data_IF_069806237528
#
_entry.id   IF_069806237528
#
_cell.length_a   1.000
_cell.length_b   1.000
_cell.length_c   1.000
_cell.angle_alpha   90.00
_cell.angle_beta   90.00
_cell.angle_gamma   90.00
#
_symmetry.space_group_name_H-M   'P 1'
#
loop_
_entity.id
_entity.type
_entity.pdbx_description
1 polymer ?
#
# COMPACT_ATOMS: atom_id res chain seq x y z
N UNK A 1 -2.75 6.77 -28.98
CA UNK A 1 -3.46 5.57 -29.03
C UNK A 1 -3.76 5.45 -27.34
N UNK A 2 -3.27 5.76 -26.10
CA UNK A 2 -3.64 4.97 -25.18
C UNK A 2 -4.69 5.62 -24.40
N UNK A 3 -4.91 7.27 -24.67
CA UNK A 3 -5.72 8.06 -23.94
C UNK A 3 -7.24 7.87 -24.84
N UNK A 4 -6.94 7.24 -26.10
CA UNK A 4 -8.47 6.85 -27.03
C UNK A 4 -9.20 5.88 -26.51
N UNK A 5 -8.45 4.70 -25.28
CA UNK A 5 -9.17 3.84 -24.61
C UNK A 5 -9.68 4.50 -23.41
N UNK A 6 -9.68 5.81 -23.15
CA UNK A 6 -9.64 6.15 -21.86
C UNK A 6 -9.06 5.43 -20.25
N UNK A 7 -7.74 5.54 -20.96
CA UNK A 7 -6.40 4.92 -20.39
C UNK A 7 -5.22 6.22 -20.18
N UNK A 8 -4.55 6.03 -18.82
CA UNK A 8 -3.55 7.08 -18.89
C UNK A 8 -2.02 6.66 -19.44
N UNK A 9 -0.96 7.42 -19.91
CA UNK A 9 -0.03 6.43 -20.19
C UNK A 9 0.90 6.92 -19.06
N UNK A 10 2.35 6.25 -18.51
CA UNK A 10 3.03 6.67 -17.67
C UNK A 10 4.43 6.32 -18.63
N UNK A 11 5.85 6.85 -18.30
CA UNK A 11 6.76 6.83 -18.70
C UNK A 11 8.13 6.59 -17.43
N UNK A 12 8.93 6.23 -17.73
CA UNK A 12 10.09 6.08 -17.25
C UNK A 12 11.26 7.13 -17.22
N UNK A 13 12.26 7.82 -16.68
CA UNK A 13 13.05 7.73 -16.62
C UNK A 13 14.25 7.87 -15.14
N UNK A 14 15.23 8.50 -15.08
CA UNK A 14 16.09 8.30 -14.29
C UNK A 14 17.43 9.68 -13.91
N UNK A 15 17.01 10.10 -12.86
CA UNK A 15 18.00 11.46 -12.48
C UNK A 15 19.21 11.51 -12.54
N UNK A 16 19.72 10.25 -12.68
CA UNK A 16 21.12 10.28 -12.98
C UNK A 16 21.72 10.37 -14.21
N UNK A 17 23.10 10.18 -14.52
CA UNK A 17 23.54 10.31 -16.13
C UNK A 17 22.98 9.24 -17.25
N UNK A 18 22.95 7.90 -16.57
CA UNK A 18 22.46 6.81 -17.21
C UNK A 18 20.87 6.24 -16.15
N UNK A 19 20.00 5.70 -17.20
CA UNK A 19 19.38 5.13 -16.37
C UNK A 19 20.00 3.49 -15.70
N UNK A 20 19.36 2.53 -14.83
CA UNK A 20 19.96 1.47 -14.19
C UNK A 20 20.43 0.47 -15.37
N UNK A 21 19.66 0.76 -16.43
CA UNK A 21 19.95 -0.15 -17.82
C UNK A 21 20.66 0.41 -18.65
N UNK A 22 21.44 1.57 -18.28
CA UNK A 22 22.80 2.30 -19.16
C UNK A 22 21.93 3.11 -20.20
N UNK A 23 20.77 3.14 -20.47
CA UNK A 23 20.19 4.54 -21.45
C UNK A 23 20.22 5.87 -20.77
N UNK A 24 20.07 7.20 -21.44
CA UNK A 24 20.42 7.91 -21.17
C UNK A 24 19.64 8.68 -20.05
N UNK A 25 19.82 9.45 -18.68
CA UNK A 25 19.06 9.67 -17.87
C UNK A 25 18.95 11.31 -17.97
N UNK A 26 18.30 12.19 -17.28
CA UNK A 26 17.82 13.29 -17.00
C UNK A 26 18.97 14.32 -16.32
N UNK A 27 19.90 14.02 -15.97
CA UNK A 27 21.14 15.60 -15.91
C UNK A 27 21.27 16.40 -16.76
N UNK A 28 20.85 17.48 -16.63
CA UNK A 28 21.21 18.16 -17.79
C UNK A 28 20.16 18.61 -18.86
N UNK A 29 19.11 17.97 -18.57
CA UNK A 29 18.19 17.76 -19.96
C UNK A 29 16.79 18.02 -18.97
N UNK A 30 16.50 17.97 -17.91
CA UNK A 30 15.48 18.75 -17.21
C UNK A 30 14.40 18.45 -17.41
N UNK A 31 14.65 20.39 -17.96
CA UNK A 31 13.61 21.11 -18.39
C UNK A 31 13.39 20.80 -19.64
N UNK A 32 14.30 20.09 -20.41
CA UNK A 32 13.68 19.71 -22.35
C UNK A 32 13.25 18.38 -22.04
N UNK A 33 13.73 17.30 -21.17
CA UNK A 33 12.35 16.00 -20.70
C UNK A 33 11.52 16.33 -20.29
N UNK A 34 11.34 17.51 -19.36
CA UNK A 34 10.06 17.53 -18.99
C UNK A 34 8.68 18.02 -19.68
N UNK A 35 9.27 18.91 -20.72
CA UNK A 35 8.70 19.30 -21.67
C UNK A 35 8.25 18.65 -23.27
N UNK A 36 9.34 17.76 -23.14
CA UNK A 36 9.19 16.40 -23.93
C UNK A 36 8.45 15.65 -23.74
N UNK A 37 8.27 15.32 -22.53
CA UNK A 37 6.99 14.61 -21.45
C UNK A 37 5.26 14.96 -22.03
N UNK A 38 5.64 15.96 -21.45
CA UNK A 38 4.36 17.12 -21.59
C UNK A 38 3.79 17.09 -22.88
N UNK A 39 5.22 17.42 -23.89
CA UNK A 39 4.08 17.20 -25.62
C UNK A 39 4.05 16.07 -26.07
N UNK A 40 4.33 15.02 -25.32
CA UNK A 40 3.64 13.20 -25.60
C UNK A 40 2.73 13.04 -25.23
N UNK A 41 1.80 14.35 -24.27
CA UNK A 41 0.95 13.66 -23.24
C UNK A 41 0.79 12.35 -22.18
N UNK A 42 1.86 12.60 -21.63
CA UNK A 42 2.34 11.85 -20.53
C UNK A 42 1.92 12.12 -19.36
N UNK A 43 1.09 11.17 -18.11
CA UNK A 43 0.41 11.21 -17.35
C UNK A 43 0.98 10.66 -16.21
N UNK A 44 1.74 10.41 -16.05
CA UNK A 44 2.69 9.78 -14.86
C UNK A 44 4.05 9.65 -15.24
N UNK A 45 5.51 10.20 -14.54
CA UNK A 45 6.44 9.82 -14.41
C UNK A 45 7.43 9.33 -13.26
N UNK A 46 8.02 8.33 -13.50
CA UNK A 46 8.93 7.34 -12.78
C UNK A 46 10.15 8.14 -12.68
N UNK A 47 10.54 8.90 -11.78
CA UNK A 47 12.30 9.01 -12.09
C UNK A 47 13.21 8.39 -11.11
N UNK A 48 14.11 7.23 -11.33
CA UNK A 48 14.93 6.47 -10.74
C UNK A 48 16.08 7.54 -10.61
N UNK A 49 17.06 6.48 -9.55
CA UNK A 49 18.35 7.07 -9.41
C UNK A 49 19.58 6.56 -9.19
N UNK A 50 19.58 5.89 -10.46
CA UNK A 50 20.85 4.84 -10.24
C UNK A 50 21.89 6.23 -11.01
N UNK A 51 22.71 5.80 -10.95
CA UNK A 51 24.41 6.54 -11.42
C UNK A 51 24.17 8.03 -11.09
N UNK A 52 23.35 8.55 -10.19
CA UNK A 52 23.33 9.56 -9.03
C UNK A 52 24.03 9.32 -7.63
N UNK A 53 24.43 10.95 -7.45
CA UNK A 53 24.59 10.42 -6.24
C UNK A 53 23.63 10.68 -4.38
N UNK A 54 23.53 9.86 -3.79
CA UNK A 54 22.17 10.17 -2.87
C UNK A 54 21.93 11.34 -2.67
N UNK A 55 23.19 12.11 -2.12
CA UNK A 55 23.20 13.18 -1.27
C UNK A 55 22.53 14.99 -2.49
N UNK A 56 22.63 14.04 -3.28
CA UNK A 56 21.97 15.54 -4.46
C UNK A 56 20.74 14.81 -4.78
N UNK A 57 20.12 13.94 -4.21
CA UNK A 57 18.94 13.98 -4.44
C UNK A 57 17.54 15.14 -3.85
N UNK A 58 18.10 15.33 -2.96
CA UNK A 58 17.41 16.29 -2.20
C UNK A 58 17.30 17.98 -2.91
N UNK A 59 17.93 17.83 -3.75
CA UNK A 59 17.83 19.18 -5.12
C UNK A 59 17.21 18.50 -6.38
N UNK A 60 17.81 17.20 -6.76
CA UNK A 60 17.55 16.95 -8.11
C UNK A 60 15.91 16.88 -8.54
N UNK A 61 15.80 15.92 -7.32
CA UNK A 61 14.06 14.87 -7.65
C UNK A 61 13.11 16.46 -7.19
N UNK A 62 13.28 17.61 -6.52
CA UNK A 62 12.64 18.55 -6.25
C UNK A 62 12.72 19.73 -7.78
N UNK A 63 13.78 19.86 -8.33
CA UNK A 63 14.50 20.46 -9.66
C UNK A 63 13.30 19.81 -10.59
N UNK A 64 13.62 18.41 -10.90
CA UNK A 64 12.87 17.90 -11.60
C UNK A 64 11.14 17.76 -11.36
N UNK A 65 10.73 17.94 -10.44
CA UNK A 65 9.61 18.00 -10.32
C UNK A 65 8.74 19.18 -10.38
N UNK A 66 9.95 20.47 -10.28
CA UNK A 66 9.43 21.73 -10.56
C UNK A 66 8.99 21.84 -12.03
N UNK A 67 10.16 21.38 -12.79
CA UNK A 67 10.18 21.24 -14.25
C UNK A 67 8.88 20.68 -14.80
N UNK A 68 8.33 19.80 -14.10
CA UNK A 68 7.16 18.69 -14.64
C UNK A 68 5.75 19.89 -14.40
N UNK A 69 6.34 20.55 -13.25
CA UNK A 69 4.91 21.61 -13.15
C UNK A 69 4.90 22.53 -13.93
N UNK A 70 6.02 22.98 -14.36
CA UNK A 70 6.21 24.28 -15.04
C UNK A 70 5.87 24.25 -16.70
N UNK A 71 5.27 22.57 -16.91
CA UNK A 71 4.97 22.47 -18.27
C UNK A 71 3.34 22.93 -18.15
N UNK A 72 2.54 22.79 -17.52
CA UNK A 72 1.10 23.07 -16.90
C UNK A 72 0.47 21.77 -17.16
N UNK A 73 1.14 20.62 -17.94
CA UNK A 73 0.72 19.32 -17.55
C UNK A 73 0.23 18.72 -16.44
N UNK A 74 -0.76 18.22 -15.78
CA UNK A 74 -0.99 17.19 -14.96
C UNK A 74 -0.13 16.15 -14.66
N UNK A 75 0.89 15.61 -14.23
CA UNK A 75 1.43 14.07 -14.17
C UNK A 75 1.87 14.07 -13.04
N UNK A 76 1.52 12.52 -12.46
CA UNK A 76 1.76 12.00 -11.40
C UNK A 76 3.49 11.96 -11.43
N UNK A 77 3.97 12.25 -10.12
CA UNK A 77 5.20 11.92 -10.20
C UNK A 77 5.91 10.85 -9.07
N UNK A 78 6.43 9.86 -9.38
CA UNK A 78 6.55 8.66 -8.90
C UNK A 78 8.21 8.79 -8.33
N UNK A 79 8.81 8.99 -7.48
CA UNK A 79 10.17 8.88 -7.06
C UNK A 79 10.85 8.25 -6.43
N UNK A 80 11.77 7.12 -6.79
CA UNK A 80 12.44 6.13 -6.35
C UNK A 80 13.67 6.81 -5.56
N UNK A 81 13.68 8.31 -5.20
CA UNK A 81 14.70 9.22 -4.05
C UNK A 81 15.03 8.37 -2.73
N UNK A 82 13.62 8.23 -1.76
CA UNK A 82 13.90 7.59 -0.44
C UNK A 82 14.87 6.15 -0.37
N UNK A 83 14.34 5.09 -1.45
CA UNK A 83 15.40 3.85 -1.06
C UNK A 83 16.81 4.39 -1.62
N UNK A 84 17.36 4.88 -2.84
CA UNK A 84 19.06 5.28 -2.93
C UNK A 84 19.33 5.94 -1.85
N UNK A 85 18.95 6.74 -0.90
CA UNK A 85 19.26 7.29 0.63
C UNK A 85 19.38 6.59 1.60
N UNK A 86 18.38 5.82 1.78
CA UNK A 86 18.10 4.87 2.61
C UNK A 86 19.80 3.63 2.52
N UNK A 87 19.87 3.26 1.25
CA UNK A 87 20.70 2.33 1.23
C UNK A 87 22.39 3.09 1.04
N UNK A 88 22.16 4.71 1.06
CA UNK A 88 23.58 4.87 1.55
C UNK A 88 23.79 5.52 2.91
N UNK A 89 23.06 5.06 3.99
CA UNK A 89 23.04 5.40 5.06
C UNK A 89 22.33 6.94 5.52
N UNK A 90 21.70 7.38 4.71
CA UNK A 90 21.20 8.77 4.65
C UNK A 90 19.90 8.72 5.03
N UNK A 91 18.90 9.73 5.93
CA UNK A 91 17.86 9.74 6.33
C UNK A 91 17.11 10.42 5.36
N UNK A 92 15.78 9.77 4.95
CA UNK A 92 14.83 10.84 3.86
C UNK A 92 14.43 11.48 4.13
N UNK A 93 14.76 12.90 3.68
CA UNK A 93 13.52 14.09 3.90
C UNK A 93 12.45 14.08 4.02
N UNK A 94 11.16 13.12 4.26
CA UNK A 94 9.99 12.74 4.13
C UNK A 94 9.07 14.56 3.48
N UNK A 95 9.21 15.35 4.65
CA UNK A 95 8.65 16.53 4.45
C UNK A 95 8.51 17.01 3.20
N UNK A 96 10.14 16.72 3.03
CA UNK A 96 10.21 17.86 1.41
C UNK A 96 9.90 16.40 0.07
N UNK A 97 10.25 15.11 0.33
CA UNK A 97 9.54 14.23 -0.75
C UNK A 97 7.65 13.77 -0.58
N UNK A 98 7.61 14.60 0.62
CA UNK A 98 5.99 14.86 0.69
C UNK A 98 5.42 15.74 -0.34
N UNK A 99 5.71 16.83 0.05
CA UNK A 99 5.95 18.15 -1.22
C UNK A 99 6.11 18.07 -2.50
N UNK A 100 6.83 17.31 -2.98
CA UNK A 100 7.38 17.42 -4.23
C UNK A 100 7.02 15.96 -4.83
N UNK A 101 6.74 14.88 -4.48
CA UNK A 101 5.89 13.49 -4.72
C UNK A 101 4.82 12.87 -5.02
N UNK A 102 4.03 12.29 -5.67
CA UNK A 102 2.67 11.96 -5.37
C UNK A 102 3.00 10.06 -4.53
N UNK A 103 4.15 10.10 -5.29
CA UNK A 103 4.47 8.29 -4.32
C UNK A 103 6.27 8.10 -4.20
N UNK A 104 6.49 7.70 -3.42
CA UNK A 104 8.04 7.18 -3.61
C UNK A 104 7.88 5.88 -2.92
N UNK A 105 9.39 4.86 -3.73
CA UNK A 105 9.84 3.79 -3.50
C UNK A 105 10.30 3.82 -2.13
N UNK A 106 10.21 3.03 -1.04
CA UNK A 106 10.92 3.37 0.08
C UNK A 106 11.64 1.76 0.42
N UNK A 107 11.97 0.77 -0.36
CA UNK A 107 12.87 -0.43 -0.19
C UNK A 107 13.14 -1.05 -1.30
N UNK A 108 13.39 -2.01 -1.49
CA UNK A 108 13.86 -2.85 -2.44
C UNK A 108 12.90 -3.27 -4.20
N UNK A 109 13.51 -3.35 -5.18
CA UNK A 109 12.62 -4.01 -6.04
C UNK A 109 12.17 -5.20 -5.61
N UNK A 110 10.75 -5.98 -5.66
CA UNK A 110 9.82 -6.63 -6.16
C UNK A 110 10.38 -7.81 -7.08
N UNK A 111 10.95 -8.69 -6.44
CA UNK A 111 11.16 -9.95 -7.58
C UNK A 111 10.63 -10.92 -7.57
N UNK A 112 10.22 -12.01 -8.82
CA UNK A 112 9.00 -12.83 -8.75
C UNK A 112 9.64 -13.76 -7.74
N UNK A 113 9.12 -13.31 -6.41
CA UNK A 113 9.19 -14.81 -5.62
C UNK A 113 8.77 -14.44 -3.97
N UNK A 114 8.31 -15.58 -3.63
CA UNK A 114 7.23 -15.18 -2.31
C UNK A 114 8.59 -14.55 -1.39
N UNK A 115 9.58 -14.82 -1.37
CA UNK A 115 10.83 -14.30 0.04
C UNK A 115 10.84 -12.77 -0.31
N UNK A 116 10.67 -12.19 -1.71
CA UNK A 116 10.79 -10.54 -1.89
C UNK A 116 9.70 -10.42 -1.54
N UNK A 117 8.12 -10.78 -1.50
CA UNK A 117 6.90 -10.38 -0.92
C UNK A 117 7.52 -10.26 0.30
N UNK A 118 7.66 -11.47 1.20
CA UNK A 118 7.89 -11.41 2.94
C UNK A 118 8.93 -9.81 3.03
N UNK A 119 10.19 -9.79 2.46
CA UNK A 119 10.76 -9.19 2.63
C UNK A 119 10.39 -7.66 2.62
N UNK A 120 9.71 -6.72 1.87
CA UNK A 120 8.54 -6.42 1.40
C UNK A 120 7.97 -6.18 2.92
N UNK A 121 7.20 -7.13 3.22
CA UNK A 121 6.05 -7.21 4.18
C UNK A 121 6.71 -6.66 5.75
N UNK A 122 7.91 -7.34 6.07
CA UNK A 122 8.52 -7.03 6.91
C UNK A 122 9.30 -6.11 7.24
N UNK A 123 9.83 -5.68 6.10
CA UNK A 123 10.27 -3.86 6.40
C UNK A 123 9.26 -2.62 6.61
N UNK A 124 8.26 -3.02 5.70
CA UNK A 124 6.92 -1.93 6.28
C UNK A 124 6.79 -2.22 7.01
N UNK A 125 6.41 -3.49 7.79
CA UNK A 125 6.19 -3.73 9.45
C UNK A 125 7.24 -3.51 10.90
N UNK A 126 8.00 -3.42 10.02
CA UNK A 126 9.30 -3.10 10.68
C UNK A 126 9.19 -1.54 11.05
N UNK A 127 9.37 -1.03 10.02
CA UNK A 127 9.53 0.47 10.27
C UNK A 127 8.08 1.39 9.94
N UNK A 128 6.99 0.88 10.20
CA UNK A 128 5.71 1.77 10.25
C UNK A 128 5.63 2.82 11.34
N UNK A 129 6.68 2.96 12.34
CA UNK A 129 6.43 4.56 12.99
C UNK A 129 6.73 5.18 12.02
N UNK A 130 7.73 5.24 11.15
CA UNK A 130 8.64 6.00 10.54
C UNK A 130 7.49 6.28 9.02
N UNK A 131 7.67 5.33 8.48
CA UNK A 131 6.97 5.56 7.07
C UNK A 131 5.14 5.48 7.28
N UNK A 132 4.33 4.83 8.11
CA UNK A 132 2.74 4.86 7.88
C UNK A 132 2.67 6.87 8.03
N UNK A 133 3.17 7.36 8.85
CA UNK A 133 2.54 9.04 8.93
C UNK A 133 2.93 9.81 7.61
N UNK A 134 3.77 9.32 6.84
CA UNK A 134 3.84 10.03 5.96
C UNK A 134 2.97 9.67 4.63
N UNK A 135 2.00 9.03 4.42
CA UNK A 135 1.15 8.52 3.75
C UNK A 135 -0.02 9.30 3.94
N UNK A 136 -0.62 9.63 2.49
CA UNK A 136 -1.97 10.16 2.74
C UNK A 136 -2.28 10.61 1.06
N UNK A 137 -4.10 11.35 0.89
CA UNK A 137 -3.99 11.49 -0.11
C UNK A 137 -3.25 12.31 -0.98
N UNK A 138 -2.91 11.96 -2.12
CA UNK A 138 -1.56 12.61 -3.14
C UNK A 138 -0.01 12.30 -2.50
N UNK A 139 -0.05 11.62 -1.83
CA UNK A 139 1.63 11.53 -1.16
C UNK A 139 1.77 10.00 -0.84
N UNK A 140 1.97 9.15 -1.31
CA UNK A 140 1.93 7.60 -1.12
C UNK A 140 3.50 6.93 -0.55
N UNK A 141 3.50 5.75 -0.05
CA UNK A 141 4.29 4.99 0.01
C UNK A 141 4.59 3.76 -0.57
N UNK A 142 5.64 3.57 -1.32
CA UNK A 142 5.00 2.84 -2.83
C UNK A 142 5.93 1.56 -2.40
N UNK A 143 5.22 -0.19 -1.96
CA UNK A 143 6.10 -1.06 -2.27
C UNK A 143 6.36 -1.96 -3.32
N UNK A 144 6.62 -1.35 -4.30
CA UNK A 144 6.88 -1.71 -5.59
C UNK A 144 5.24 -2.76 -6.35
N UNK A 145 5.40 -3.46 -7.02
CA UNK A 145 4.59 -3.76 -8.21
C UNK A 145 4.01 -4.73 -7.33
N UNK A 146 2.61 -5.30 -8.28
CA UNK A 146 1.98 -6.47 -7.75
C UNK A 146 2.87 -6.85 -8.83
N UNK A 147 3.17 -8.48 -8.58
CA UNK A 147 3.39 -9.57 -9.59
C UNK A 147 2.49 -10.92 -9.19
N UNK A 148 1.12 -10.63 -9.03
CA UNK A 148 0.13 -11.45 -9.31
C UNK A 148 -0.34 -12.01 -10.08
N UNK A 149 -0.09 -13.51 -11.14
CA UNK A 149 -0.23 -14.05 -12.12
C UNK A 149 0.82 -14.04 -12.92
N UNK A 150 2.17 -13.64 -12.11
CA UNK A 150 3.15 -13.94 -12.83
C UNK A 150 3.81 -15.68 -12.46
N UNK A 151 4.93 -15.92 -12.22
CA UNK A 151 5.61 -17.30 -11.94
C UNK A 151 5.53 -18.01 -10.50
N UNK A 152 6.50 -17.03 -9.56
CA UNK A 152 6.79 -17.10 -8.46
C UNK A 152 5.97 -17.38 -7.09
N UNK A 153 4.52 -16.87 -7.40
CA UNK A 153 3.91 -16.57 -6.19
C UNK A 153 2.31 -17.50 -6.42
N UNK A 154 2.48 -18.75 -5.09
CA UNK A 154 1.47 -19.10 -5.43
C UNK A 154 0.17 -19.12 -5.12
N UNK A 155 -1.07 -19.46 -4.95
CA UNK A 155 -2.51 -18.77 -4.92
C UNK A 155 -2.52 -17.97 -3.71
N UNK A 156 -2.11 -18.70 -3.10
CA UNK A 156 -2.64 -17.71 -1.67
C UNK A 156 -1.42 -17.06 -1.25
N UNK A 157 -0.35 -17.08 -2.03
CA UNK A 157 0.39 -16.12 -2.13
C UNK A 157 -0.14 -14.63 -2.69
N UNK A 158 -0.05 -14.94 -3.73
CA UNK A 158 -1.09 -13.89 -4.43
C UNK A 158 -2.03 -13.07 -3.93
N UNK A 159 -2.76 -13.89 -2.78
CA UNK A 159 -4.02 -13.28 -2.54
C UNK A 159 -3.16 -12.55 -1.00
N UNK A 160 -2.60 -12.63 -0.71
CA UNK A 160 -1.71 -12.05 0.36
C UNK A 160 -1.14 -11.00 -0.11
N UNK A 161 -0.52 -10.84 -0.70
CA UNK A 161 0.37 -10.05 -1.02
C UNK A 161 -0.97 -8.36 -2.05
N UNK A 162 -1.77 -9.03 -2.50
CA UNK A 162 -3.37 -7.87 -2.86
C UNK A 162 -4.18 -7.32 -1.86
N UNK A 163 -4.11 -8.12 -0.63
CA UNK A 163 -4.50 -8.04 0.44
C UNK A 163 -3.66 -7.09 1.73
N UNK A 164 -2.21 -7.39 1.68
CA UNK A 164 -1.00 -6.23 2.46
C UNK A 164 -1.16 -5.30 1.73
N UNK A 165 -1.41 -5.31 0.27
CA UNK A 165 -0.79 -4.24 -0.30
C UNK A 165 -2.00 -2.95 -0.17
N UNK A 166 -3.02 -3.64 -0.22
CA UNK A 166 -4.64 -2.77 0.12
C UNK A 166 -4.51 -2.56 1.31
N UNK A 167 -4.14 -3.27 2.40
CA UNK A 167 -4.14 -2.76 3.79
C UNK A 167 -2.80 -1.45 4.13
N UNK A 168 -2.08 -1.72 3.19
CA UNK A 168 -0.80 -0.43 3.46
C UNK A 168 -1.13 0.69 2.26
N UNK A 169 -2.45 0.81 1.66
CA UNK A 169 -2.65 1.84 0.99
C UNK A 169 -1.64 2.35 -0.08
N UNK A 170 -1.24 0.87 -0.79
CA UNK A 170 0.04 1.24 -1.74
C UNK A 170 -0.80 1.46 -2.94
N UNK A 171 -0.08 1.58 -3.81
CA UNK A 171 -0.42 1.78 -5.56
C UNK A 171 -0.25 0.36 -6.17
N UNK A 172 -1.82 -0.04 -6.79
CA UNK A 172 -1.80 -1.29 -7.39
C UNK A 172 -1.43 -1.17 -8.84
N UNK A 173 0.08 -1.17 -9.20
CA UNK A 173 0.49 -1.20 -9.98
C UNK A 173 0.72 -2.79 -10.23
N UNK A 174 0.23 -3.25 -11.53
CA UNK A 174 0.34 -4.46 -11.91
C UNK A 174 1.52 -4.74 -12.73
N UNK A 175 2.19 -5.99 -12.44
CA UNK A 175 3.67 -6.19 -14.13
C UNK A 175 3.20 -7.26 -14.17
N UNK A 176 2.52 -7.80 -15.18
CA UNK A 176 2.00 -9.16 -15.63
C UNK A 176 1.34 -9.22 -16.95
N UNK A 177 1.81 -10.21 -17.89
CA UNK A 177 1.04 -10.68 -19.37
C UNK A 177 -0.13 -10.60 -18.95
N UNK A 178 -1.30 -9.58 -19.23
CA UNK A 178 -2.61 -9.05 -19.34
C UNK A 178 -3.48 -10.11 -20.67
N UNK A 179 -2.63 -10.68 -21.04
CA UNK A 179 -3.24 -11.59 -22.55
C UNK A 179 -3.32 -12.95 -22.11
N UNK A 180 -2.60 -13.03 -21.39
CA UNK A 180 -2.48 -14.77 -20.63
C UNK A 180 -2.65 -15.01 -19.43
N UNK A 181 -2.83 -13.94 -18.46
CA UNK A 181 -3.20 -13.69 -17.00
C UNK A 181 -4.31 -15.08 -16.97
N UNK A 182 -4.19 -16.32 -15.93
CA UNK A 182 -5.18 -17.44 -15.46
C UNK A 182 -6.49 -16.59 -14.97
N UNK A 183 -7.14 -17.17 -15.26
CA UNK A 183 -8.93 -16.24 -14.67
C UNK A 183 -8.77 -16.20 -12.75
N UNK A 184 -8.34 -17.45 -11.88
CA UNK A 184 -7.95 -16.94 -10.88
C UNK A 184 -6.93 -15.62 -10.46
N UNK A 185 -6.24 -15.51 -10.89
CA UNK A 185 -5.33 -14.74 -10.52
C UNK A 185 -6.20 -13.03 -10.86
N UNK A 186 -6.68 -13.16 -11.73
CA UNK A 186 -7.04 -12.01 -12.67
C UNK A 186 -8.52 -12.05 -11.77
N UNK A 187 -8.75 -12.59 -11.28
CA UNK A 187 -9.64 -12.47 -10.38
C UNK A 187 -9.75 -11.84 -8.71
N UNK A 188 -8.61 -12.35 -8.57
CA UNK A 188 -7.38 -11.65 -7.27
C UNK A 188 -7.61 -10.27 -7.35
N UNK A 189 -6.50 -9.97 -8.55
CA UNK A 189 -6.54 -8.50 -9.61
C UNK A 189 -7.82 -7.37 -9.50
N UNK A 190 -8.98 -8.29 -9.73
CA UNK A 190 -10.37 -7.14 -9.88
C UNK A 190 -11.37 -7.73 -8.50
N UNK A 191 -10.80 -8.19 -7.66
CA UNK A 191 -11.41 -8.47 -6.60
C UNK A 191 -12.00 -6.58 -5.89
N UNK A 192 -13.06 -6.11 -5.83
CA UNK A 192 -14.09 -5.02 -5.97
C UNK A 192 -13.83 -4.48 -4.36
N UNK A 193 -13.98 -5.73 -3.71
CA UNK A 193 -14.48 -5.21 -2.48
C UNK A 193 -12.63 -5.21 -1.49
N UNK A 194 -11.80 -5.97 -1.82
CA UNK A 194 -10.61 -5.21 -2.00
C UNK A 194 -9.77 -3.88 -2.01
N UNK A 195 -10.00 -3.78 -3.65
CA UNK A 195 -10.21 -2.16 -4.43
C UNK A 195 -10.96 -1.51 -3.67
N UNK A 196 -11.89 -1.31 -2.93
CA UNK A 196 -12.61 -0.76 -2.26
C UNK A 196 -12.08 -0.17 -1.05
N UNK A 197 -11.60 -1.24 -0.09
CA UNK A 197 -10.29 -0.95 1.04
C UNK A 197 -8.72 0.12 0.22
N UNK A 198 -8.61 -0.84 -0.26
CA UNK A 198 -7.33 0.34 -1.10
C UNK A 198 -7.92 1.70 -1.29
N UNK A 199 -8.34 1.50 -2.29
CA UNK A 199 -9.30 2.88 -2.68
C UNK A 199 -10.04 3.75 -1.20
N UNK A 200 -10.04 3.59 -0.29
CA UNK A 200 -11.18 4.04 0.44
C UNK A 200 -10.52 5.56 0.85
N UNK A 201 -11.20 6.41 0.51
CA UNK A 201 -10.56 8.28 1.21
C UNK A 201 -10.23 8.67 1.88
N UNK A 202 -10.05 8.31 2.90
CA UNK A 202 -9.61 8.81 4.36
C UNK A 202 -8.01 8.34 3.86
N UNK A 203 -7.41 7.70 2.69
CA UNK A 203 -6.53 7.56 2.76
C UNK A 203 -4.94 7.10 3.71
N UNK A 204 -5.83 6.61 5.17
CA UNK A 204 -5.27 6.09 6.08
C UNK A 204 -4.06 4.63 5.85
N UNK A 205 -2.78 4.63 5.80
CA UNK A 205 -2.08 3.59 5.59
C UNK A 205 -2.88 2.73 6.79
N UNK A 206 -2.25 1.31 6.49
CA UNK A 206 -2.69 0.48 7.69
C UNK A 206 -1.54 0.26 8.65
N UNK A 207 -1.60 -0.66 9.33
CA UNK A 207 -0.45 -1.08 10.55
C UNK A 207 -0.04 -2.31 10.77
N UNK A 208 0.63 -3.38 11.03
CA UNK A 208 1.08 -4.35 11.73
C UNK A 208 0.59 -4.21 12.59
N UNK A 209 -0.45 -4.81 13.38
CA UNK A 209 -1.01 -4.98 14.64
C UNK A 209 -0.12 -5.69 16.07
N UNK A 210 -0.39 -6.67 15.45
CA UNK A 210 0.10 -7.99 15.86
C UNK A 210 1.19 -9.21 14.99
N UNK A 211 2.33 -9.67 15.57
CA UNK A 211 2.85 -10.36 15.14
C UNK A 211 3.66 -11.72 16.12
N UNK A 212 2.92 -13.03 15.97
CA UNK A 212 3.41 -13.58 16.66
C UNK A 212 3.62 -15.19 16.01
N UNK A 213 4.57 -16.19 16.12
CA UNK A 213 4.91 -17.64 15.78
C UNK A 213 4.23 -17.80 14.57
N UNK A 214 4.71 -17.09 13.69
CA UNK A 214 4.13 -16.87 12.48
C UNK A 214 2.59 -16.16 11.80
N UNK A 215 2.21 -15.85 12.82
CA UNK A 215 0.86 -15.40 13.02
C UNK A 215 1.12 -13.77 12.37
N UNK A 216 0.72 -12.87 11.93
CA UNK A 216 0.33 -11.35 11.68
C UNK A 216 -0.75 -11.08 11.03
N UNK A 217 -1.29 -9.90 12.45
CA UNK A 217 -2.61 -9.33 11.99
C UNK A 217 -2.26 -7.77 11.77
N UNK A 218 -3.18 -7.23 11.01
CA UNK A 218 -2.69 -5.86 9.86
C UNK A 218 -3.67 -5.17 9.97
N UNK A 219 -4.24 -4.18 10.27
CA UNK A 219 -5.63 -3.51 10.46
C UNK A 219 -5.07 -1.71 9.57
N UNK A 220 -6.63 -1.13 8.96
CA UNK A 220 -6.39 0.15 7.81
C UNK A 220 -7.89 0.00 8.76
N UNK A 221 -7.85 1.53 8.97
CA UNK A 221 -9.03 1.96 9.14
C UNK A 221 -9.36 2.75 7.65
N UNK A 222 -10.95 2.73 7.94
CA UNK A 222 -11.46 3.02 6.48
C UNK A 222 -12.86 3.14 6.83
N UNK A 223 -13.67 3.84 6.07
CA UNK A 223 -15.38 4.26 5.92
C UNK A 223 -15.98 2.98 6.07
N UNK A 224 -17.18 3.39 6.54
CA UNK A 224 -17.36 4.40 7.63
C UNK A 224 -17.41 4.76 8.94
N UNK A 225 -17.01 6.14 9.41
CA UNK A 225 -17.40 6.20 10.51
C UNK A 225 -18.42 6.47 11.29
N UNK A 226 -18.37 6.25 12.50
CA UNK A 226 -19.82 6.42 13.43
C UNK A 226 -19.12 7.08 14.39
N UNK A 227 -19.61 8.27 14.99
CA UNK A 227 -18.95 9.03 15.79
C UNK A 227 -17.54 9.33 16.28
N UNK A 228 -17.07 8.43 16.96
CA UNK A 228 -15.10 8.11 17.17
C UNK A 228 -14.68 6.68 16.68
N UNK A 229 -15.77 5.46 16.05
CA UNK A 229 -15.44 5.19 15.63
C UNK A 229 -15.13 4.60 13.98
N UNK A 230 -14.20 3.98 14.27
CA UNK A 230 -13.72 3.67 12.68
C UNK A 230 -14.48 2.47 12.35
N UNK A 231 -14.36 2.77 11.02
CA UNK A 231 -14.26 0.88 10.21
C UNK A 231 -13.04 0.78 10.25
N UNK A 232 -12.73 -0.40 10.10
CA UNK A 232 -11.47 -1.47 9.55
C UNK A 232 -11.77 -2.49 8.73
N UNK A 233 -10.71 -2.38 7.94
CA UNK A 233 -10.41 -3.92 6.97
C UNK A 233 -9.16 -4.80 7.96
N UNK A 234 -9.18 -5.80 7.77
CA UNK A 234 -7.95 -6.68 9.10
C UNK A 234 -7.27 -7.64 8.35
N UNK A 235 -6.04 -8.00 8.28
CA UNK A 235 -5.90 -9.07 7.70
C UNK A 235 -4.71 -9.85 8.29
N UNK A 236 -5.60 -11.15 8.46
CA UNK A 236 -4.57 -11.87 9.17
C UNK A 236 -3.78 -12.91 7.89
N UNK A 237 -2.67 -12.84 8.99
CA UNK A 237 -1.41 -13.47 7.46
C UNK A 237 -0.97 -14.52 8.40
N UNK A 238 -0.85 -15.84 7.19
CA UNK A 238 0.32 -16.67 8.37
C UNK A 238 1.30 -16.86 7.22
N UNK A 239 2.91 -16.54 8.16
CA UNK A 239 3.71 -16.79 7.55
C UNK A 239 4.64 -18.21 7.94
N UNK A 240 3.61 -18.98 8.66
CA UNK A 240 4.44 -20.06 7.73
C UNK A 240 4.46 -20.67 6.57
N UNK A 241 4.90 -21.73 5.95
CA UNK A 241 5.00 -22.24 4.64
C UNK A 241 4.66 -23.75 5.42
N UNK A 242 4.62 -24.43 6.24
CA UNK A 242 4.10 -25.78 6.19
C UNK A 242 3.31 -25.49 7.01
N UNK A 243 2.85 -27.44 7.04
CA UNK A 243 1.53 -27.47 7.93
C UNK A 243 0.46 -27.41 6.94
N UNK A 244 -0.43 -27.15 8.10
CA UNK A 244 -2.28 -26.88 7.64
C UNK A 244 -2.68 -25.40 7.93
N UNK A 245 -3.89 -25.19 7.68
CA UNK A 245 -4.16 -23.40 8.31
C UNK A 245 -4.14 -23.51 9.36
N UNK A 246 -4.11 -22.35 9.71
CA UNK A 246 -3.45 -22.32 11.55
C UNK A 246 -5.03 -21.73 11.70
N UNK A 247 -5.51 -22.03 13.09
CA UNK A 247 -6.58 -21.64 13.72
C UNK A 247 -6.12 -19.82 14.87
N UNK A 248 -6.54 -19.06 14.35
CA UNK A 248 -6.32 -17.67 14.54
C UNK A 248 -7.86 -17.36 14.87
N UNK A 249 -7.91 -17.48 16.38
CA UNK A 249 -9.36 -17.01 17.84
C UNK A 249 -8.91 -15.32 18.47
N UNK A 250 -9.86 -14.44 18.21
CA UNK A 250 -9.47 -13.00 18.71
C UNK A 250 -10.40 -12.23 19.05
N UNK A 251 -10.74 -11.38 19.85
CA UNK A 251 -12.14 -10.61 20.29
C UNK A 251 -11.72 -9.91 19.06
N UNK A 252 -13.10 -9.02 18.88
CA UNK A 252 -12.84 -7.52 18.13
C UNK A 252 -12.29 -6.77 19.08
N UNK A 253 -12.44 -6.86 20.31
CA UNK A 253 -11.72 -5.66 21.20
C UNK A 253 -10.70 -5.77 21.38
N UNK A 254 -9.96 -6.83 21.29
CA UNK A 254 -8.11 -6.95 20.98
C UNK A 254 -7.76 -6.71 19.82
N UNK A 255 -8.37 -6.56 18.90
CA UNK A 255 -8.21 -5.84 17.23
C UNK A 255 -8.03 -4.21 17.15
N UNK A 256 -8.31 -3.38 18.56
CA UNK A 256 -8.93 -2.13 18.93
C UNK A 256 -10.29 -1.62 18.31
N UNK A 257 -11.24 -3.14 17.98
CA UNK A 257 -12.43 -2.73 17.16
C UNK A 257 -13.48 -2.66 18.58
N UNK A 258 -13.89 -1.21 19.07
CA UNK A 258 -13.98 -1.24 20.53
C UNK A 258 -15.65 -0.27 20.67
N UNK A 259 -16.46 -0.29 19.47
CA UNK A 259 -17.77 0.26 18.76
C UNK A 259 -18.77 -0.89 20.09
N UNK A 260 -19.52 -0.52 21.04
CA UNK A 260 -20.46 -0.68 21.85
C UNK A 260 -21.55 -1.13 20.96
N UNK A 261 -22.10 -0.53 20.12
CA UNK A 261 -22.81 -1.15 19.02
C UNK A 261 -22.51 -1.77 18.07
N UNK A 262 -21.15 -2.09 17.69
CA UNK A 262 -20.64 -3.41 17.48
C UNK A 262 -20.35 -3.36 15.78
N UNK A 263 -19.50 -4.03 15.35
CA UNK A 263 -19.20 -4.24 13.94
C UNK A 263 -19.87 -5.14 12.89
N UNK A 264 -20.57 -4.56 11.47
CA UNK A 264 -21.05 -5.98 10.81
C UNK A 264 -19.58 -6.82 10.05
N UNK A 265 -19.33 -7.75 10.31
CA UNK A 265 -18.13 -8.47 9.63
C UNK A 265 -18.33 -9.08 8.37
N UNK A 266 -17.62 -8.52 7.33
CA UNK A 266 -17.82 -10.10 5.90
C UNK A 266 -15.78 -10.43 5.57
N UNK A 267 -15.79 -11.60 5.50
CA UNK A 267 -14.78 -11.86 4.52
C UNK A 267 -14.54 -10.90 3.12
N UNK A 268 -13.63 -11.04 2.48
CA UNK A 268 -13.43 -10.12 1.15
C UNK A 268 -12.81 -10.58 -0.11
N UNK A 269 -12.30 -12.44 0.63
CA UNK A 269 -12.04 -13.16 -0.52
C UNK A 269 -13.38 -14.09 -0.78
N UNK A 270 -13.86 -14.81 0.50
CA UNK A 270 -15.15 -15.99 0.45
C UNK A 270 -16.40 -15.06 0.96
N UNK A 271 -17.34 -15.62 0.24
CA UNK A 271 -18.76 -15.05 0.09
C UNK A 271 -19.44 -15.76 1.96
N UNK A 272 -18.96 -14.66 3.08
CA UNK A 272 -18.72 -15.24 4.32
C UNK A 272 -19.28 -14.09 4.99
N UNK A 273 -20.35 -13.89 5.40
CA UNK A 273 -20.78 -12.25 6.15
C UNK A 273 -20.82 -13.18 8.04
N UNK A 274 -20.31 -12.66 8.94
CA UNK A 274 -20.66 -12.79 10.41
C UNK A 274 -21.36 -12.43 10.75
N UNK A 275 -21.99 -11.09 10.41
CA UNK A 275 -22.88 -10.35 10.42
C UNK A 275 -22.79 -8.92 11.71
N UNK A 276 -23.54 -9.12 12.63
CA UNK A 276 -23.18 -7.40 13.82
C UNK A 276 -22.37 -8.44 14.79
N UNK A 277 -21.13 -8.26 15.18
CA UNK A 277 -20.67 -8.97 16.12
C UNK A 277 -19.64 -7.88 17.25
N UNK A 278 -20.26 -8.20 18.53
CA UNK A 278 -20.19 -7.11 19.30
C UNK A 278 -18.40 -6.90 20.06
N UNK A 279 -17.69 -6.24 20.41
CA UNK A 279 -16.12 -6.30 20.77
C UNK A 279 -15.91 -7.26 21.60
N UNK A 280 -16.73 -8.17 22.46
CA UNK A 280 -16.17 -8.98 23.46
C UNK A 280 -16.71 -10.12 22.22
N UNK A 281 -17.30 -10.40 21.12
CA UNK A 281 -17.28 -11.69 20.23
C UNK A 281 -16.12 -11.87 19.89
N UNK A 282 -15.22 -13.37 19.85
CA UNK A 282 -13.87 -14.07 19.26
C UNK A 282 -14.85 -14.24 17.76
N UNK A 283 -13.66 -13.64 16.89
CA UNK A 283 -13.65 -14.24 15.59
C UNK A 283 -13.13 -15.03 15.24
N UNK A 284 -13.19 -15.99 14.29
CA UNK A 284 -12.35 -17.68 14.45
C UNK A 284 -12.15 -17.67 12.75
N UNK A 285 -11.13 -17.70 12.28
CA UNK A 285 -10.50 -17.55 11.19
C UNK A 285 -9.32 -18.61 11.19
N UNK A 286 -9.54 -19.65 9.82
CA UNK A 286 -8.61 -20.52 9.41
C UNK A 286 -7.72 -19.92 8.21
N UNK A 287 -6.57 -19.69 8.63
CA UNK A 287 -5.73 -19.16 7.49
C UNK A 287 -4.92 -20.23 7.13
N UNK A 288 -4.68 -20.27 5.57
CA UNK A 288 -3.75 -20.99 5.29
C UNK A 288 -2.30 -20.92 4.78
N UNK A 289 -1.46 -21.82 5.04
CA UNK A 289 0.39 -21.31 4.84
C UNK A 289 0.70 -20.51 3.96
N UNK A 290 1.23 -19.65 3.72
CA UNK A 290 1.16 -18.01 3.27
C UNK A 290 0.23 -17.29 2.90
N UNK A 291 -1.23 -17.57 3.52
CA UNK A 291 -2.29 -16.95 2.95
C UNK A 291 -2.51 -16.19 3.42
N UNK A 292 -3.49 -15.71 3.49
CA UNK A 292 -4.52 -14.58 4.18
C UNK A 292 -5.69 -14.53 4.23
N UNK A 293 -6.69 -14.59 5.69
CA UNK A 293 -7.81 -13.92 5.48
C UNK A 293 -7.83 -12.21 5.41
N UNK A 294 -8.82 -11.67 4.82
CA UNK A 294 -9.31 -10.05 5.06
C UNK A 294 -10.68 -10.20 5.24
N UNK A 295 -10.61 -9.15 6.83
CA UNK A 295 -12.10 -9.07 7.21
C UNK A 295 -12.30 -7.83 6.50
N UNK A 296 -13.11 -7.06 6.41
CA UNK A 296 -13.84 -5.91 6.57
C UNK A 296 -14.90 -5.83 7.58
N UNK A 297 -14.41 -4.67 8.61
CA UNK A 297 -15.18 -4.24 9.77
C UNK A 297 -16.19 -3.65 9.77
N UNK A 298 -17.69 -2.65 9.41
CA UNK A 298 -18.11 -1.65 9.22
C UNK A 298 -18.80 -1.30 10.70
N UNK A 299 -18.35 -0.41 11.57
CA UNK A 299 -18.83 0.46 12.64
C UNK A 299 -20.65 0.72 12.58
N UNK A 300 -21.43 0.52 13.44
CA UNK A 300 -22.54 0.33 13.10
C UNK A 300 -23.20 1.66 13.93
N UNK A 301 -23.99 2.04 13.37
CA UNK A 301 -24.14 3.43 14.06
C UNK A 301 -24.82 3.41 15.65
N UNK A 302 -24.43 3.78 16.37
CA UNK A 302 -25.84 4.39 17.99
C UNK A 302 -26.70 4.62 17.27
N UNK A 303 -27.62 3.85 17.89
CA UNK A 303 -29.35 4.21 18.13
C UNK A 303 -29.25 5.42 19.28
N UNK A 304 -28.40 5.52 19.80
CA UNK A 304 -28.47 7.18 20.60
C UNK A 304 -27.99 8.41 20.25
N UNK A 305 -28.50 9.14 19.87
CA UNK A 305 -28.21 10.91 19.09
C UNK A 305 -26.54 11.12 18.88
N UNK A 306 -26.21 11.79 17.61
CA UNK A 306 -25.97 12.60 17.11
C UNK A 306 -24.71 13.19 18.39
N UNK A 307 -23.25 13.03 18.22
CA UNK A 307 -22.10 13.73 18.55
C UNK A 307 -20.90 13.18 17.79
N UNK A 308 -20.56 14.91 17.23
CA UNK A 308 -19.78 14.94 16.06
C UNK A 308 -18.13 14.98 16.99
N UNK A 309 -17.40 14.08 17.11
CA UNK A 309 -16.36 14.21 17.69
C UNK A 309 -14.63 14.34 16.96
N UNK A 310 -14.21 15.69 17.35
CA UNK A 310 -13.12 16.23 16.51
C UNK A 310 -11.94 15.43 17.20
N UNK A 311 -11.30 14.29 16.65
CA UNK A 311 -10.03 13.72 17.21
C UNK A 311 -9.85 12.78 15.83
N UNK A 312 -7.78 13.44 16.11
CA UNK A 312 -7.25 12.84 15.11
C UNK A 312 -6.77 11.69 15.21
N UNK A 313 -6.76 10.63 14.36
CA UNK A 313 -6.08 8.99 14.28
C UNK A 313 -5.32 8.35 15.10
N UNK A 314 -4.24 9.19 15.15
CA UNK A 314 -2.61 8.67 15.79
C UNK A 314 -2.62 8.25 17.04
N UNK A 315 -3.59 8.10 17.92
CA UNK A 315 -3.37 8.16 18.97
C UNK A 315 -4.62 6.50 19.42
N UNK A 316 -5.35 6.11 18.70
CA UNK A 316 -6.34 5.08 18.85
C UNK A 316 -5.84 3.64 18.96
N UNK A 317 -5.20 3.54 18.11
CA UNK A 317 -4.51 1.97 17.53
C UNK A 317 -3.27 1.52 17.92
N UNK A 318 -3.39 1.54 19.79
CA UNK A 318 -1.47 0.92 20.24
C UNK A 318 -2.28 0.36 21.78
N UNK A 319 -2.18 -1.16 21.54
CA UNK A 319 -1.45 -1.87 22.67
C UNK A 319 -2.41 -3.14 22.36
N UNK A 320 -1.84 -4.49 21.86
CA UNK A 320 -2.40 -5.84 22.14
C UNK A 320 -1.60 -5.96 23.37
N UNK A 321 -1.87 -6.28 24.71
CA UNK A 321 -1.23 -6.35 26.05
C UNK A 321 -0.59 -7.35 25.46
N UNK A 322 0.78 -7.30 25.82
CA UNK A 322 1.62 -8.24 25.76
C UNK A 322 1.71 -8.89 27.08
N UNK A 323 1.02 -10.74 26.75
CA UNK A 323 1.06 -11.74 27.62
C UNK A 323 2.56 -12.45 27.51
#
# INVERSE_FOLDING_TARGET
MVHSKGLKFGIYEDYGNFTCAGYPGVVGHLAGDASTFASWGVDYVKLDGCYALPVDMDHGYPEFGRQLNLTGRQMVYSCSWPVYQIYAGLQPNFTSIIEHCNLWRNFDDIQDSWASVESIIDYYGNHQDVIVPNAGPGHWNDPDMLIIGNFGLSYEQSKTQFAIWAILAAPLLMSVDLRTIRPEYKAILQNRKIIEVDQDPLGIQGRRIYKHRGIEIWSRPILPIHGQYYSYAVAFVNRRTDGTPSDVAVTLRELGLSNPSGYRVEDLYEDVDYGVLSPQTKIKVKVNPSGVVILRADAQPSFAYNAIPTRTPYNEVFRLSKK
#
